data_IF_571194049455
#
_entry.id   IF_571194049455
#
_cell.length_a   1.000
_cell.length_b   1.000
_cell.length_c   1.000
_cell.angle_alpha   90.00
_cell.angle_beta   90.00
_cell.angle_gamma   90.00
#
_symmetry.space_group_name_H-M   'P 1'
#
loop_
_entity.id
_entity.type
_entity.pdbx_description
1 polymer ?
#
# COMPACT_ATOMS: atom_id res chain seq x y z
N UNK A 1 14.53 -6.14 21.15
CA UNK A 1 12.94 -6.75 20.17
C UNK A 1 13.04 -5.20 19.34
N UNK A 2 12.46 -4.02 19.79
CA UNK A 2 12.12 -2.85 18.63
C UNK A 2 12.38 -2.71 17.96
N UNK A 3 14.34 -2.74 18.35
CA UNK A 3 14.79 -2.38 16.83
C UNK A 3 14.61 -3.19 15.40
N UNK A 4 15.14 -4.69 15.63
CA UNK A 4 14.69 -5.89 14.68
C UNK A 4 12.90 -5.71 13.95
N UNK A 5 12.20 -5.62 15.05
CA UNK A 5 10.71 -5.12 14.42
C UNK A 5 10.70 -4.12 13.54
N UNK A 6 11.34 -2.73 13.57
CA UNK A 6 11.68 -1.88 13.12
C UNK A 6 12.40 -1.87 11.98
N UNK A 7 13.21 -2.88 11.62
CA UNK A 7 13.93 -3.15 10.50
C UNK A 7 13.11 -3.89 9.89
N UNK A 8 12.40 -5.18 9.99
CA UNK A 8 12.04 -5.68 9.40
C UNK A 8 10.77 -4.98 8.30
N UNK A 9 9.74 -4.13 9.50
CA UNK A 9 9.00 -3.31 8.67
C UNK A 9 9.72 -2.24 7.59
N UNK A 10 10.60 -1.96 7.95
CA UNK A 10 11.00 -0.99 7.25
C UNK A 10 11.77 -1.58 5.70
N UNK A 11 12.24 -3.15 5.36
CA UNK A 11 12.66 -4.11 4.60
C UNK A 11 11.64 -4.26 3.90
N UNK A 12 10.70 -4.76 4.35
CA UNK A 12 9.11 -4.69 3.81
C UNK A 12 8.54 -3.48 3.09
N UNK A 13 8.29 -2.32 3.42
CA UNK A 13 8.20 -1.03 2.82
C UNK A 13 9.29 -0.93 1.60
N UNK A 14 10.19 -0.77 1.95
CA UNK A 14 11.44 -0.74 0.88
C UNK A 14 10.89 -1.71 -0.18
N UNK A 15 10.85 -2.73 -0.30
CA UNK A 15 10.30 -3.91 -1.33
C UNK A 15 9.02 -3.90 -2.43
N UNK A 16 8.24 -2.79 -1.24
CA UNK A 16 7.19 -2.46 -1.70
C UNK A 16 7.28 -1.05 -2.40
N UNK A 17 7.85 -0.57 -2.20
CA UNK A 17 8.46 0.67 -3.06
C UNK A 17 8.96 0.59 -4.25
N UNK A 18 10.04 -0.55 -3.76
CA UNK A 18 10.98 -1.02 -5.20
C UNK A 18 10.20 -1.65 -6.55
N UNK A 19 8.72 -1.51 -5.84
CA UNK A 19 7.94 -2.90 -6.95
C UNK A 19 6.24 -1.72 -7.17
N UNK A 20 6.45 -0.44 -6.39
CA UNK A 20 5.45 0.14 -6.80
C UNK A 20 4.76 0.49 -8.27
N UNK A 21 5.70 0.63 -9.68
CA UNK A 21 5.61 0.06 -10.92
C UNK A 21 4.74 -0.88 -11.10
N UNK A 22 5.00 -1.95 -10.75
CA UNK A 22 4.07 -3.07 -10.65
C UNK A 22 2.84 -3.35 -10.32
N UNK A 23 2.74 -2.58 -9.38
CA UNK A 23 1.75 -3.18 -8.29
C UNK A 23 0.69 -2.01 -8.60
N UNK A 24 1.12 -0.68 -9.20
CA UNK A 24 0.57 0.73 -9.66
C UNK A 24 -0.12 0.69 -11.36
N UNK A 25 1.15 0.08 -11.62
CA UNK A 25 1.19 0.19 -13.40
C UNK A 25 1.09 1.55 -13.60
N UNK A 26 1.87 1.87 -12.74
CA UNK A 26 2.79 3.09 -13.39
C UNK A 26 4.16 3.71 -13.06
N UNK A 27 4.96 4.59 -14.16
CA UNK A 27 6.32 4.61 -14.48
C UNK A 27 7.02 4.71 -12.71
N UNK A 28 8.28 3.66 -13.05
CA UNK A 28 9.38 3.36 -11.40
C UNK A 28 10.15 4.77 -11.10
N UNK A 29 10.22 5.80 -11.81
CA UNK A 29 10.69 7.28 -11.68
C UNK A 29 9.78 7.65 -10.79
N UNK A 30 8.13 7.81 -10.49
CA UNK A 30 7.00 8.15 -9.89
C UNK A 30 7.02 7.55 -8.10
N UNK A 31 8.18 6.55 -7.89
CA UNK A 31 8.33 6.32 -6.35
C UNK A 31 9.34 6.56 -5.93
N UNK A 32 10.33 7.27 -6.33
CA UNK A 32 11.58 8.00 -6.17
C UNK A 32 11.29 8.75 -4.69
N UNK A 33 11.77 8.54 -3.35
CA UNK A 33 11.83 9.52 -2.33
C UNK A 33 11.58 10.85 -3.45
N UNK A 34 10.92 11.73 -2.34
CA UNK A 34 10.44 13.24 -2.24
C UNK A 34 9.66 13.34 -3.87
N UNK A 35 9.83 12.02 -4.63
CA UNK A 35 8.81 12.62 -5.92
C UNK A 35 7.39 13.27 -6.03
N UNK A 36 7.28 14.30 -7.22
CA UNK A 36 5.62 14.92 -6.34
C UNK A 36 4.09 14.33 -7.19
N UNK A 37 4.48 13.39 -6.01
CA UNK A 37 3.04 12.29 -6.69
C UNK A 37 1.62 12.87 -7.09
N UNK A 38 1.62 14.49 -6.19
CA UNK A 38 0.67 15.08 -6.01
C UNK A 38 0.11 16.01 -7.81
N UNK A 39 1.26 16.35 -8.54
CA UNK A 39 1.64 16.62 -9.85
C UNK A 39 1.31 15.39 -11.02
N UNK A 40 0.97 14.27 -10.63
CA UNK A 40 0.60 13.01 -11.55
C UNK A 40 -0.66 12.91 -11.56
N UNK A 41 -1.40 13.32 -12.75
CA UNK A 41 -2.64 13.38 -12.76
C UNK A 41 -3.08 11.57 -12.12
N UNK A 42 -2.87 10.71 -12.36
CA UNK A 42 -2.95 9.18 -12.63
C UNK A 42 -3.10 9.00 -10.68
N UNK A 43 -1.83 9.42 -10.10
CA UNK A 43 -2.05 9.56 -9.08
C UNK A 43 -2.94 9.93 -8.46
N UNK A 44 -3.38 11.68 -8.66
CA UNK A 44 -3.96 12.42 -8.38
C UNK A 44 -5.96 12.07 -8.06
N UNK A 45 -6.04 11.21 -9.31
CA UNK A 45 -7.38 10.26 -9.27
C UNK A 45 -7.40 8.78 -8.32
N UNK A 46 -5.98 8.18 -8.67
CA UNK A 46 -5.86 6.99 -7.62
C UNK A 46 -6.86 7.44 -6.09
N UNK A 47 -5.80 8.40 -5.80
CA UNK A 47 -6.19 8.58 -4.45
C UNK A 47 -7.53 9.70 -4.18
N UNK A 48 -8.05 10.02 -5.33
CA UNK A 48 -9.58 10.93 -5.12
C UNK A 48 -9.32 12.36 -4.56
N UNK A 49 -8.03 12.85 -5.04
CA UNK A 49 -7.73 14.42 -4.49
C UNK A 49 -8.42 14.85 -5.27
N UNK A 50 -9.34 15.97 -4.84
CA UNK A 50 -9.97 16.75 -5.61
C UNK A 50 -9.49 17.88 -6.09
N UNK A 51 -8.92 18.60 -5.14
CA UNK A 51 -7.89 20.03 -4.98
C UNK A 51 -6.54 20.04 -4.80
N UNK A 52 -6.36 19.76 -5.42
CA UNK A 52 -4.66 19.74 -5.77
C UNK A 52 -4.04 20.81 -5.75
N UNK A 53 -4.59 21.88 -5.89
CA UNK A 53 -4.29 23.04 -5.75
C UNK A 53 -4.11 23.72 -4.76
N UNK A 54 -4.24 23.58 -3.52
CA UNK A 54 -4.77 23.43 -2.64
C UNK A 54 -2.95 23.49 -1.01
N UNK A 55 -2.89 24.33 -0.32
CA UNK A 55 -1.51 23.99 0.30
C UNK A 55 -2.01 22.83 1.41
N UNK A 56 -2.92 22.43 1.42
CA UNK A 56 -3.21 21.22 2.45
C UNK A 56 -4.49 20.18 1.69
N UNK A 57 -3.78 19.64 0.77
CA UNK A 57 -4.73 18.61 -0.39
C UNK A 57 -5.84 17.58 0.63
N UNK A 58 -6.84 17.70 0.45
CA UNK A 58 -8.25 16.70 1.23
C UNK A 58 -7.64 15.39 0.83
N UNK A 59 -7.36 14.16 1.39
CA UNK A 59 -7.34 12.87 1.15
C UNK A 59 -8.28 12.26 2.11
N UNK A 60 -9.44 11.42 1.65
CA UNK A 60 -10.77 10.63 1.83
C UNK A 60 -10.04 9.74 1.95
N UNK A 61 -10.53 8.50 3.03
CA UNK A 61 -10.03 6.83 3.26
C UNK A 61 -10.51 6.06 2.59
N UNK A 62 -11.61 6.59 1.90
CA UNK A 62 -12.14 5.81 0.86
C UNK A 62 -11.83 6.27 -0.27
N UNK A 63 -10.67 6.18 -1.31
CA UNK A 63 -10.05 6.59 -2.11
C UNK A 63 -10.61 5.69 -3.40
N UNK A 64 -10.53 6.33 -4.70
CA UNK A 64 -11.07 5.57 -6.00
C UNK A 64 -10.22 3.89 -5.94
N UNK A 65 -8.89 4.03 -6.27
CA UNK A 65 -8.25 2.78 -6.08
C UNK A 65 -8.78 1.54 -5.33
N UNK A 66 -9.49 1.94 -4.16
CA UNK A 66 -9.90 0.76 -3.78
C UNK A 66 -10.91 0.07 -4.14
N UNK A 67 -11.87 0.63 -5.05
CA UNK A 67 -13.39 0.33 -5.78
C UNK A 67 -12.85 -0.37 -7.23
N UNK A 68 -13.49 -0.65 -7.83
CA UNK A 68 -13.72 -1.18 -9.23
C UNK A 68 -14.15 -0.70 -10.72
N UNK A 69 -13.38 -0.29 -11.29
CA UNK A 69 -13.20 0.93 -12.10
C UNK A 69 -12.81 2.18 -11.63
N UNK A 70 -12.48 2.16 -10.58
CA UNK A 70 -12.15 3.56 -9.93
C UNK A 70 -13.64 4.31 -8.63
N UNK A 71 -14.56 3.98 -8.94
CA UNK A 71 -16.08 3.95 -8.71
C UNK A 71 -16.23 3.89 -7.42
N UNK A 72 -16.18 4.77 -6.83
CA UNK A 72 -16.60 4.38 -4.96
C UNK A 72 -17.93 3.94 -5.06
N UNK A 73 -18.24 2.66 -4.13
CA UNK A 73 -19.63 2.09 -3.62
C UNK A 73 -19.16 1.51 -2.65
N UNK A 74 -19.84 2.28 -1.71
CA UNK A 74 -19.23 1.70 -0.34
C UNK A 74 -20.08 0.30 0.38
N UNK A 75 -20.67 -0.44 -0.41
CA UNK A 75 -21.65 -1.42 -0.84
C UNK A 75 -20.72 -2.77 -0.39
N UNK A 76 -19.16 -2.40 -1.60
CA UNK A 76 -18.17 -3.16 -2.10
C UNK A 76 -17.18 -3.10 -2.24
N UNK A 77 -16.23 -2.05 -0.38
CA UNK A 77 -14.96 -1.72 -0.69
C UNK A 77 -13.97 -2.75 -1.29
N UNK A 78 -12.81 -2.66 -1.69
CA UNK A 78 -11.60 -3.40 -2.01
C UNK A 78 -12.09 -4.08 -3.21
N UNK A 79 -13.11 -4.18 -3.75
CA UNK A 79 -13.01 -4.73 -5.28
C UNK A 79 -12.05 -4.50 -6.13
N UNK A 80 -11.55 -3.54 -6.26
CA UNK A 80 -9.82 -3.87 -6.68
C UNK A 80 -8.86 -4.45 -6.00
N UNK A 81 -9.32 -5.68 -6.32
CA UNK A 81 -8.17 -6.46 -5.32
C UNK A 81 -6.70 -6.50 -6.10
N UNK A 82 -6.73 -5.82 -6.91
CA UNK A 82 -5.49 -6.18 -8.18
C UNK A 82 -4.07 -5.64 -7.30
N UNK A 83 -3.94 -4.70 -6.96
CA UNK A 83 -3.05 -3.76 -6.26
C UNK A 83 -2.88 -4.22 -4.39
N UNK A 84 -4.08 -4.28 -4.05
CA UNK A 84 -3.94 -4.83 -2.79
C UNK A 84 -3.39 -6.79 -2.25
N UNK A 85 -3.40 -7.37 -3.29
CA UNK A 85 -2.91 -9.02 -3.40
C UNK A 85 -1.61 -8.90 -4.47
N UNK A 86 -0.97 -7.61 -4.81
CA UNK A 86 -0.02 -7.53 -5.10
C UNK A 86 1.08 -7.10 -4.03
N UNK A 87 0.37 -6.06 -3.21
CA UNK A 87 0.82 -5.46 -1.60
C UNK A 87 1.12 -7.04 -0.79
N UNK A 88 0.39 -8.04 -0.61
CA UNK A 88 0.13 -8.77 0.19
C UNK A 88 1.29 -9.98 -0.46
N UNK A 89 0.92 -9.85 -1.66
CA UNK A 89 2.18 -11.12 -2.64
C UNK A 89 3.69 -10.89 -2.33
N UNK A 90 4.00 -9.21 -2.57
CA UNK A 90 5.63 -9.12 -2.43
C UNK A 90 5.94 -9.09 -0.91
N UNK A 91 4.98 -8.55 0.24
CA UNK A 91 4.99 -8.76 1.79
C UNK A 91 5.56 -10.21 1.97
N UNK A 92 4.33 -11.18 1.61
CA UNK A 92 4.64 -12.00 2.08
C UNK A 92 5.47 -13.26 0.99
N UNK A 93 5.64 -13.24 0.07
CA UNK A 93 6.46 -14.15 -0.79
C UNK A 93 7.54 -13.61 -1.54
N UNK A 94 7.93 -12.49 -1.88
CA UNK A 94 8.65 -11.47 -2.08
C UNK A 94 8.43 -11.30 -3.95
N UNK A 95 9.07 -10.31 -4.11
CA UNK A 95 9.29 -9.17 -5.71
C UNK A 95 9.03 -10.89 -6.72
N UNK A 96 9.97 -11.60 -6.66
CA UNK A 96 9.96 -12.32 -7.57
C UNK A 96 8.86 -13.07 -8.46
N UNK A 97 7.99 -13.52 -7.06
CA UNK A 97 6.18 -13.91 -7.73
C UNK A 97 5.70 -12.85 -8.07
N UNK A 98 5.68 -11.56 -8.08
CA UNK A 98 4.72 -10.61 -8.64
C UNK A 98 5.45 -10.76 -9.96
N UNK A 99 6.47 -10.96 -10.85
CA UNK A 99 7.24 -11.03 -12.36
C UNK A 99 6.81 -12.77 -12.61
N UNK A 100 5.64 -13.32 -12.22
CA UNK A 100 5.04 -14.54 -12.71
C UNK A 100 6.48 -15.54 -12.63
N UNK A 101 7.46 -15.72 -11.85
CA UNK A 101 8.77 -16.42 -12.41
C UNK A 101 8.39 -17.46 -10.92
N UNK A 102 8.62 -18.95 -11.21
CA UNK A 102 8.68 -19.96 -10.07
C UNK A 102 9.56 -19.77 -9.13
N UNK A 103 8.89 -20.12 -8.14
CA UNK A 103 10.49 -20.05 -7.16
C UNK A 103 11.21 -21.57 -6.73
N UNK A 104 12.43 -21.20 -6.69
CA UNK A 104 13.10 -22.11 -6.89
C UNK A 104 13.72 -22.51 -5.28
N UNK A 105 13.57 -24.16 -5.50
CA UNK A 105 13.51 -24.22 -3.70
C UNK A 105 14.53 -24.40 -2.65
N UNK A 106 15.76 -23.87 -3.85
CA UNK A 106 16.80 -23.27 -2.63
C UNK A 106 16.77 -21.92 -2.37
N UNK A 107 15.93 -20.79 -2.27
CA UNK A 107 15.15 -19.46 -1.80
C UNK A 107 15.26 -19.86 0.03
N UNK A 108 15.79 -18.43 0.64
CA UNK A 108 15.51 -18.49 2.22
C UNK A 108 13.97 -18.16 2.09
N UNK A 109 13.62 -19.22 2.81
CA UNK A 109 12.21 -18.88 3.57
C UNK A 109 11.69 -17.65 3.40
N UNK A 110 10.05 -17.63 2.88
CA UNK A 110 9.68 -16.66 2.75
C UNK A 110 8.56 -16.11 3.82
N UNK A 111 8.43 -14.41 3.68
CA UNK A 111 7.91 -14.33 5.17
C UNK A 111 6.39 -14.95 5.33
N UNK A 112 5.63 -15.58 4.54
CA UNK A 112 4.59 -16.37 4.50
C UNK A 112 4.95 -17.61 4.97
N UNK A 113 5.78 -18.08 4.33
CA UNK A 113 6.28 -19.65 5.15
C UNK A 113 6.87 -19.29 6.64
N UNK A 114 7.71 -18.27 7.09
CA UNK A 114 8.22 -18.24 8.09
C UNK A 114 7.19 -18.08 8.99
N UNK A 115 5.75 -17.30 8.80
CA UNK A 115 4.90 -16.81 9.67
C UNK A 115 3.66 -17.85 9.40
N UNK A 116 3.27 -18.85 8.66
CA UNK A 116 2.69 -19.68 8.79
C UNK A 116 1.18 -18.89 7.87
N UNK A 117 1.32 -18.06 6.81
CA UNK A 117 -0.04 -17.87 6.76
C UNK A 117 -0.97 -18.73 5.92
N UNK A 118 -1.58 -19.00 5.98
CA UNK A 118 -2.52 -20.41 5.33
C UNK A 118 -3.59 -19.09 4.73
N UNK A 119 -3.82 -18.12 4.65
CA UNK A 119 -4.89 -17.61 3.91
C UNK A 119 -4.96 -15.79 4.44
N UNK A 120 -5.95 -15.58 3.72
CA UNK A 120 -5.69 -13.71 4.32
C UNK A 120 -6.73 -13.32 4.97
N UNK A 121 -6.55 -12.95 5.81
CA UNK A 121 -7.45 -11.80 7.08
C UNK A 121 -7.84 -10.54 6.70
N UNK A 122 -8.66 -10.39 7.03
CA UNK A 122 -9.48 -9.04 7.54
C UNK A 122 -8.16 -7.77 7.82
N UNK A 123 -7.86 -7.72 8.68
CA UNK A 123 -6.26 -7.48 8.98
C UNK A 123 -5.12 -7.14 8.07
N UNK A 124 -5.35 -8.31 7.27
CA UNK A 124 -4.39 -8.20 6.11
C UNK A 124 -4.53 -7.20 5.12
N UNK A 125 -6.21 -7.36 4.72
CA UNK A 125 -6.68 -6.35 3.77
C UNK A 125 -6.89 -5.30 3.84
N UNK A 126 -6.97 -4.40 5.61
CA UNK A 126 -6.93 -3.26 6.07
C UNK A 126 -5.97 -2.96 5.83
N UNK A 127 -4.36 -3.59 6.16
CA UNK A 127 -2.77 -3.32 6.34
C UNK A 127 -2.40 -2.76 4.85
N UNK A 128 -3.13 -4.24 3.41
CA UNK A 128 -2.59 -3.76 2.12
C UNK A 128 -3.13 -2.33 1.94
N UNK A 129 -4.70 -1.96 2.19
CA UNK A 129 -5.25 -1.12 1.51
C UNK A 129 -4.61 0.44 2.42
N UNK A 130 -3.92 0.12 3.23
CA UNK A 130 -3.39 1.22 4.27
C UNK A 130 -2.15 1.79 3.30
N UNK A 131 -1.11 0.36 3.04
CA UNK A 131 -0.01 0.54 1.86
C UNK A 131 -0.24 1.37 0.81
N UNK A 132 -1.30 0.74 0.37
CA UNK A 132 -1.29 1.25 -1.28
C UNK A 132 -1.51 2.90 -1.37
N UNK A 133 -2.44 3.48 -0.02
CA UNK A 133 -2.59 4.69 0.07
C UNK A 133 -1.24 5.23 0.43
N UNK A 134 -0.07 4.97 1.42
CA UNK A 134 0.79 5.39 1.45
C UNK A 134 1.67 5.10 0.28
N UNK A 135 1.70 4.28 -0.23
CA UNK A 135 2.87 4.89 -1.76
C UNK A 135 2.43 5.18 -2.43
N UNK A 136 1.06 5.89 -2.15
CA UNK A 136 0.65 6.90 -3.52
C UNK A 136 0.56 8.34 -3.10
N UNK A 137 1.00 8.16 -1.55
CA UNK A 137 0.85 9.72 -1.04
C UNK A 137 2.46 10.22 -1.31
N UNK A 138 2.74 11.19 -0.92
CA UNK A 138 3.46 12.31 -1.12
C UNK A 138 4.35 11.83 0.32
N UNK A 139 4.19 10.76 1.00
CA UNK A 139 5.25 10.97 2.38
C UNK A 139 6.22 10.36 1.47
N UNK A 140 7.63 10.25 1.93
CA UNK A 140 8.77 9.25 2.09
C UNK A 140 9.14 8.56 2.67
N UNK A 141 8.59 8.76 4.32
CA UNK A 141 8.50 7.45 5.06
C UNK A 141 7.38 7.20 6.04
N UNK A 142 7.30 5.77 5.96
CA UNK A 142 5.85 5.54 6.40
C UNK A 142 5.99 5.51 8.63
N UNK A 143 5.43 6.30 9.16
CA UNK A 143 5.66 7.52 9.92
C UNK A 143 5.80 6.44 11.41
N UNK A 144 6.25 6.47 12.56
CA UNK A 144 6.53 5.50 13.85
C UNK A 144 4.94 6.27 14.24
N UNK A 145 4.72 7.48 14.61
CA UNK A 145 3.39 7.76 15.12
C UNK A 145 2.36 7.47 14.52
N UNK A 146 2.14 7.30 12.86
CA UNK A 146 1.19 6.77 12.23
C UNK A 146 0.41 7.81 11.44
N UNK A 147 1.02 9.43 11.12
CA UNK A 147 0.77 10.44 10.67
C UNK A 147 1.62 11.03 9.75
N UNK A 148 1.35 10.89 8.37
CA UNK A 148 2.30 11.01 7.28
C UNK A 148 3.12 12.88 7.34
N UNK A 149 3.85 12.96 7.19
CA UNK A 149 4.89 13.66 7.49
C UNK A 149 3.71 14.81 5.94
N UNK A 150 3.99 14.56 4.91
CA UNK A 150 3.57 15.63 4.23
C UNK A 150 2.23 15.65 3.66
N UNK A 151 1.69 14.56 3.71
CA UNK A 151 -0.02 14.24 3.44
C UNK A 151 -0.87 14.44 4.94
N UNK A 152 0.06 14.70 5.85
CA UNK A 152 -1.32 14.42 7.11
C UNK A 152 -1.83 13.69 7.92
N UNK A 153 -2.50 12.15 6.44
CA UNK A 153 -2.88 11.45 6.49
C UNK A 153 -2.40 10.33 8.23
N UNK A 154 -3.54 10.24 8.53
CA UNK A 154 -3.23 9.58 9.69
C UNK A 154 -3.74 8.08 9.36
N UNK A 155 -2.56 7.28 8.90
CA UNK A 155 -2.69 5.83 8.24
C UNK A 155 -3.00 4.49 9.21
N UNK A 156 -3.30 5.34 11.02
CA UNK A 156 -3.75 3.80 12.16
C UNK A 156 -4.69 3.80 11.60
N UNK A 157 -5.58 5.24 11.80
CA UNK A 157 -7.14 5.32 11.89
C UNK A 157 -7.66 4.86 10.56
N UNK A 158 -6.88 5.30 9.00
CA UNK A 158 -7.52 4.93 8.30
C UNK A 158 -7.25 3.26 8.47
N UNK A 159 -6.41 2.34 8.93
CA UNK A 159 -6.34 0.81 9.18
C UNK A 159 -7.63 0.82 10.21
N UNK A 160 -7.42 1.30 11.33
CA UNK A 160 -8.40 0.86 12.00
C UNK A 160 -10.10 0.95 11.59
N UNK A 161 -10.43 1.69 10.66
CA UNK A 161 -11.80 2.00 10.39
C UNK A 161 -11.80 1.08 8.92
N UNK A 162 -11.07 0.42 8.06
CA UNK A 162 -10.61 -0.75 6.97
C UNK A 162 -11.14 -1.60 8.13
N UNK A 163 -10.53 -1.93 8.82
CA UNK A 163 -10.66 -3.90 9.98
C UNK A 163 -11.68 -3.76 10.17
N UNK A 164 -12.23 -2.67 10.85
CA UNK A 164 -13.81 -2.27 11.29
C UNK A 164 -15.28 -2.92 10.31
N UNK A 165 -14.71 -2.63 9.11
CA UNK A 165 -15.29 -3.05 8.01
C UNK A 165 -15.27 -4.24 7.70
N UNK A 166 -14.44 -4.97 7.36
CA UNK A 166 -13.99 -5.96 7.73
C UNK A 166 -14.14 -7.54 8.17
N UNK A 167 -14.85 -6.68 9.71
CA UNK A 167 -14.77 -7.79 10.83
C UNK A 167 -16.34 -7.30 11.61
#
# INVERSE_FOLDING_TARGET
>A
FTQAMQSGRSDILYKLRDNADVIFDLPKAQFVPNYPHLEVLEIVKMLGVKDVSTLNPRFTMWYPLLFKDMKVDMRKPFLNWRPLGQILRAALWGKALLAGGFVRRSRPKTNGQKWQVSAVTPGSVAWAATICMFLLSPDSEFPGNGIGHTSKIDYYDIFRAYKQVLV
#
